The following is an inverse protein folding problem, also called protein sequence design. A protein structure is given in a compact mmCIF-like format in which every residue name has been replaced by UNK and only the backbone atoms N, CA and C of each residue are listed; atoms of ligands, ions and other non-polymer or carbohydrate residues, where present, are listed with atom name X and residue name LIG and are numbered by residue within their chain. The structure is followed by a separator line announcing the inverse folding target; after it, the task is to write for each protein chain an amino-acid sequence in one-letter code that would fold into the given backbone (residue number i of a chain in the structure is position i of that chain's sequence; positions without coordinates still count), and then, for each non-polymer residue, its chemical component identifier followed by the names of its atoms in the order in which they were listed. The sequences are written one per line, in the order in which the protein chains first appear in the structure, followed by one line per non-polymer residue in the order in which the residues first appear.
data_IF_227636093019
#
_entry.id   IF_227636093019
#
_cell.length_a   1.000
_cell.length_b   1.000
_cell.length_c   1.000
_cell.angle_alpha   90.00
_cell.angle_beta   90.00
_cell.angle_gamma   90.00
#
_symmetry.space_group_name_H-M   'P 1'
#
loop_
_entity.id
_entity.type
_entity.pdbx_description
1 polymer ?
#
# COMPACT_ATOMS: atom_id res chain seq x y z
N UNK A 1 7.28 2.84 10.48
CA UNK A 1 8.05 2.10 10.05
C UNK A 1 9.71 2.57 9.90
N UNK A 2 10.79 1.26 10.35
CA UNK A 2 11.74 1.70 10.69
C UNK A 2 12.54 1.79 8.63
N UNK A 3 13.32 2.50 8.59
CA UNK A 3 14.00 2.24 7.32
C UNK A 3 15.06 0.59 7.06
N UNK A 4 14.89 0.59 7.37
CA UNK A 4 15.22 -1.46 7.76
C UNK A 4 14.10 -1.99 7.06
N UNK A 5 12.86 -1.90 7.72
CA UNK A 5 11.70 -2.90 7.36
C UNK A 5 11.58 -2.61 5.74
N UNK A 6 11.49 -0.92 5.33
CA UNK A 6 11.24 -1.35 3.81
C UNK A 6 12.38 -1.59 3.09
N UNK A 7 13.82 -1.42 3.64
CA UNK A 7 14.74 -2.22 2.77
C UNK A 7 14.35 -3.49 2.81
N UNK A 8 14.17 -4.54 3.94
CA UNK A 8 13.85 -5.96 4.37
C UNK A 8 12.51 -6.16 3.29
N UNK A 9 11.72 -5.30 2.91
CA UNK A 9 10.23 -5.84 1.52
C UNK A 9 10.64 -5.51 0.64
N UNK A 10 11.67 -4.95 -0.19
CA UNK A 10 11.80 -4.53 -1.01
C UNK A 10 12.79 -5.79 -1.27
N UNK A 11 13.69 -6.35 -0.51
CA UNK A 11 14.91 -7.09 -0.69
C UNK A 11 13.97 -8.56 -0.54
N UNK A 12 13.03 -8.68 -0.20
CA UNK A 12 12.13 -10.20 -0.27
C UNK A 12 11.48 -10.23 -1.01
N UNK A 13 11.42 -8.82 -1.94
CA UNK A 13 10.55 -9.29 -3.55
C UNK A 13 11.37 -9.34 -4.42
N UNK A 14 13.27 -8.72 -3.90
CA UNK A 14 14.59 -9.57 -5.30
C UNK A 14 14.30 -10.83 -4.90
N UNK A 15 14.29 -11.26 -3.88
CA UNK A 15 14.61 -12.67 -3.56
C UNK A 15 13.77 -13.62 -3.70
N UNK A 16 12.43 -13.57 -4.05
CA UNK A 16 10.96 -13.89 -4.42
C UNK A 16 11.09 -14.19 -6.13
N UNK A 17 11.77 -13.05 -6.76
CA UNK A 17 11.40 -12.89 -7.97
C UNK A 17 13.39 -14.16 -8.81
N UNK A 18 14.39 -14.61 -8.01
CA UNK A 18 15.40 -15.14 -8.12
C UNK A 18 14.81 -16.83 -7.72
N UNK A 19 13.82 -16.98 -6.39
CA UNK A 19 13.73 -17.90 -5.59
C UNK A 19 12.25 -18.81 -6.91
N UNK A 20 11.44 -17.71 -7.49
CA UNK A 20 10.65 -18.18 -8.67
C UNK A 20 11.48 -18.76 -10.11
N UNK A 21 12.10 -18.08 -10.71
CA UNK A 21 13.13 -18.40 -12.00
C UNK A 21 13.83 -19.77 -11.55
N UNK A 22 14.13 -20.17 -10.76
CA UNK A 22 15.44 -21.09 -9.76
C UNK A 22 14.03 -22.17 -10.22
N UNK A 23 12.95 -22.31 -8.91
CA UNK A 23 12.09 -23.11 -9.42
C UNK A 23 11.46 -23.70 -10.54
N UNK A 24 11.35 -22.60 -11.56
CA UNK A 24 10.61 -23.13 -12.82
C UNK A 24 11.64 -23.15 -13.72
N UNK A 25 13.18 -23.16 -13.38
CA UNK A 25 13.96 -23.90 -14.00
C UNK A 25 13.97 -25.77 -13.30
N UNK A 26 13.98 -25.78 -12.42
CA UNK A 26 14.41 -27.10 -11.47
C UNK A 26 12.88 -27.91 -11.94
N UNK A 27 11.77 -27.63 -12.35
CA UNK A 27 10.67 -28.05 -12.94
C UNK A 27 10.70 -28.05 -14.27
N UNK A 28 11.85 -27.14 -15.01
CA UNK A 28 11.75 -27.69 -16.45
C UNK A 28 10.71 -26.67 -17.54
N UNK A 29 9.93 -25.89 -16.76
CA UNK A 29 8.80 -24.56 -16.59
C UNK A 29 9.66 -23.07 -17.46
N UNK A 30 10.82 -23.12 -16.94
CA UNK A 30 11.72 -21.92 -17.37
C UNK A 30 12.00 -21.77 -18.88
N UNK A 31 11.30 -20.33 -19.49
CA UNK A 31 12.01 -20.08 -21.15
C UNK A 31 13.55 -19.72 -21.30
N UNK A 32 14.29 -19.84 -20.30
CA UNK A 32 15.41 -19.72 -20.36
C UNK A 32 15.92 -19.96 -18.25
N UNK A 33 17.64 -20.41 -18.33
CA UNK A 33 17.89 -20.35 -17.26
C UNK A 33 18.79 -19.06 -17.01
N UNK A 34 18.10 -18.13 -15.94
CA UNK A 34 18.00 -17.01 -15.39
C UNK A 34 18.24 -16.39 -14.11
N UNK A 35 18.47 -17.49 -13.50
CA UNK A 35 18.27 -17.61 -12.14
C UNK A 35 19.33 -17.05 -11.12
N UNK A 36 20.56 -17.45 -11.73
CA UNK A 36 21.76 -16.64 -11.81
C UNK A 36 21.72 -15.03 -11.84
N UNK A 37 21.87 -14.66 -12.98
CA UNK A 37 21.49 -13.21 -12.83
C UNK A 37 20.72 -12.47 -11.73
N UNK A 38 19.24 -13.02 -11.68
CA UNK A 38 18.41 -12.67 -10.39
C UNK A 38 19.10 -12.62 -9.14
N UNK A 39 19.65 -13.80 -9.03
CA UNK A 39 20.89 -13.53 -7.27
C UNK A 39 21.61 -12.70 -6.84
N UNK A 40 22.76 -12.92 -8.46
CA UNK A 40 23.94 -11.42 -8.17
C UNK A 40 23.12 -10.11 -8.36
N UNK A 41 21.86 -9.96 -9.09
CA UNK A 41 21.27 -8.71 -8.97
C UNK A 41 20.00 -8.02 -7.36
N UNK A 42 19.97 -9.67 -6.79
CA UNK A 42 19.17 -9.45 -4.99
C UNK A 42 20.77 -9.45 -4.50
N UNK A 43 21.69 -9.87 -4.61
CA UNK A 43 23.22 -9.55 -3.59
C UNK A 43 23.55 -7.93 -3.85
N UNK A 44 23.33 -7.68 -5.25
CA UNK A 44 23.97 -6.00 -5.18
C UNK A 44 22.95 -5.27 -5.13
N UNK A 45 21.53 -5.33 -4.85
CA UNK A 45 20.69 -4.29 -3.84
C UNK A 45 21.07 -4.41 -3.05
N UNK A 46 21.27 -5.52 -2.16
CA UNK A 46 21.91 -5.22 -0.44
C UNK A 46 23.19 -4.56 -0.72
N UNK A 47 23.95 -5.07 -1.23
CA UNK A 47 24.90 -4.33 -1.19
C UNK A 47 25.18 -2.83 -1.13
N UNK A 48 24.46 -2.28 -2.18
CA UNK A 48 23.95 -0.96 -2.20
C UNK A 48 23.47 -0.61 -0.74
N UNK A 49 22.77 -1.02 -0.47
CA UNK A 49 22.53 -0.20 1.21
C UNK A 49 23.13 -0.95 2.06
N UNK A 50 24.36 -1.41 2.33
CA UNK A 50 25.16 -1.81 3.16
C UNK A 50 24.87 -3.01 3.63
N UNK A 51 24.15 -3.76 3.23
CA UNK A 51 23.30 -5.09 3.31
C UNK A 51 24.18 -6.41 3.16
N UNK A 52 24.36 -7.35 3.88
CA UNK A 52 24.45 -8.50 3.60
C UNK A 52 23.21 -9.81 3.46
N UNK A 53 23.47 -10.86 2.66
CA UNK A 53 22.68 -11.83 2.70
C UNK A 53 22.32 -12.56 4.23
N UNK A 54 23.16 -12.47 4.38
CA UNK A 54 23.58 -13.96 5.51
C UNK A 54 23.42 -13.35 7.00
N UNK A 55 23.25 -11.95 7.30
CA UNK A 55 23.55 -11.30 8.17
C UNK A 55 21.71 -10.24 8.20
N UNK A 56 22.09 -9.80 7.62
CA UNK A 56 20.83 -8.71 7.71
C UNK A 56 19.65 -9.17 6.87
N UNK A 57 19.22 -9.87 5.56
CA UNK A 57 18.46 -10.90 5.19
C UNK A 57 17.61 -12.05 6.15
N UNK A 58 18.83 -12.79 6.06
CA UNK A 58 18.47 -14.01 6.91
C UNK A 58 18.42 -14.33 8.80
N UNK A 59 19.54 -13.82 8.80
CA UNK A 59 19.26 -13.15 11.06
C UNK A 59 18.55 -12.56 11.23
N UNK A 60 18.72 -11.36 10.72
CA UNK A 60 17.67 -10.23 11.09
C UNK A 60 16.10 -10.29 11.19
N UNK A 61 15.56 -10.78 9.44
CA UNK A 61 14.76 -10.57 8.65
C UNK A 61 14.31 -12.23 8.22
N UNK A 62 13.91 -13.22 9.23
CA UNK A 62 14.05 -14.67 8.90
C UNK A 62 12.56 -14.87 8.01
N UNK A 63 11.70 -14.11 8.81
CA UNK A 63 10.23 -14.46 8.48
C UNK A 63 9.96 -14.39 6.98
N UNK A 64 10.29 -12.93 6.58
CA UNK A 64 10.26 -12.81 5.01
C UNK A 64 10.91 -14.09 4.20
N UNK A 65 12.24 -14.07 4.46
CA UNK A 65 12.97 -15.36 3.99
C UNK A 65 12.07 -16.15 3.70
N UNK A 66 11.63 -17.23 5.02
CA UNK A 66 11.16 -18.07 5.45
C UNK A 66 9.60 -18.24 4.55
N UNK A 67 9.01 -17.22 4.63
CA UNK A 67 7.65 -17.08 3.98
C UNK A 67 7.67 -17.30 2.34
N UNK A 68 8.90 -16.45 1.89
CA UNK A 68 8.95 -16.78 0.03
C UNK A 68 9.81 -18.59 -0.24
N UNK A 69 10.68 -18.71 0.88
CA UNK A 69 11.14 -20.16 0.73
C UNK A 69 9.94 -21.42 0.59
N UNK A 70 8.92 -21.37 1.20
CA UNK A 70 7.40 -21.71 1.72
C UNK A 70 6.85 -21.62 0.37
N UNK A 71 6.59 -20.33 0.34
CA UNK A 71 5.24 -20.09 -1.15
C UNK A 71 5.06 -19.82 -2.13
N UNK A 72 6.74 -19.48 -2.37
CA UNK A 72 7.16 -18.81 -3.87
C UNK A 72 7.25 -20.46 -4.76
N UNK A 73 7.90 -21.73 -3.92
CA UNK A 73 7.75 -22.59 -4.97
C UNK A 73 6.46 -23.39 -4.88
N UNK A 74 5.59 -23.48 -4.46
CA UNK A 74 3.97 -23.50 -4.69
C UNK A 74 3.17 -23.14 -5.45
N UNK A 75 3.37 -21.75 -5.54
CA UNK A 75 2.85 -20.31 -6.68
C UNK A 75 3.36 -20.84 -8.21
N UNK A 76 5.11 -21.20 -8.20
CA UNK A 76 5.29 -21.78 -9.71
C UNK A 76 4.92 -22.83 -9.85
N UNK A 77 4.58 -23.83 -9.08
CA UNK A 77 3.88 -24.94 -9.36
C UNK A 77 2.86 -25.15 -9.81
N UNK A 78 1.79 -23.93 -8.93
CA UNK A 78 0.44 -23.60 -9.44
C UNK A 78 0.32 -23.20 -11.01
N UNK A 79 1.84 -22.21 -11.11
CA UNK A 79 1.61 -21.70 -12.50
C UNK A 79 1.40 -23.19 -13.68
N UNK A 80 2.47 -23.54 -13.40
CA UNK A 80 3.01 -24.91 -14.43
C UNK A 80 2.06 -25.87 -14.37
N UNK A 81 1.23 -25.96 -13.28
CA UNK A 81 0.20 -27.41 -13.67
C UNK A 81 -1.06 -25.99 -14.36
N UNK A 82 -1.29 -25.16 -14.21
CA UNK A 82 -2.20 -24.30 -14.44
C UNK A 82 -1.91 -24.12 -16.42
N UNK A 83 -0.70 -23.96 -16.54
CA UNK A 83 -0.53 -23.92 -17.69
C UNK A 83 0.54 -24.87 -18.08
N UNK A 84 0.15 -26.20 -18.86
CA UNK A 84 1.29 -27.63 -18.53
C UNK A 84 2.06 -27.26 -20.00
N UNK A 85 1.31 -26.43 -21.15
CA UNK A 85 2.37 -26.09 -22.39
C UNK A 85 3.01 -25.18 -22.51
N UNK A 86 3.02 -24.18 -21.62
CA UNK A 86 3.83 -23.16 -21.70
C UNK A 86 4.58 -22.75 -20.89
N UNK A 87 5.75 -21.99 -21.29
CA UNK A 87 7.71 -22.29 -20.46
C UNK A 87 6.80 -20.56 -19.92
N UNK A 88 7.59 -20.20 -18.64
CA UNK A 88 7.95 -18.75 -18.82
C UNK A 88 9.12 -18.11 -17.95
N UNK A 89 9.16 -16.66 -17.78
CA UNK A 89 10.33 -16.18 -17.97
C UNK A 89 10.23 -15.49 -16.60
N UNK A 90 10.25 -15.09 -15.27
CA UNK A 90 10.19 -13.62 -14.55
C UNK A 90 11.70 -12.85 -14.52
N UNK A 91 11.14 -11.46 -14.32
CA UNK A 91 11.85 -10.35 -14.50
C UNK A 91 11.27 -8.90 -13.68
N UNK A 92 12.59 -8.26 -12.96
CA UNK A 92 12.50 -7.13 -12.63
C UNK A 92 12.72 -6.13 -13.27
N UNK A 93 12.13 -5.34 -13.74
CA UNK A 93 12.13 -3.96 -14.11
C UNK A 93 11.10 -2.33 -13.74
N UNK A 94 11.80 -2.43 -12.39
CA UNK A 94 10.54 -1.37 -11.45
C UNK A 94 11.15 0.16 -12.07
N UNK A 95 12.55 0.73 -13.16
CA UNK A 95 12.46 1.47 -14.21
C UNK A 95 11.69 1.92 -14.80
N UNK A 96 11.57 0.75 -15.54
CA UNK A 96 9.90 0.59 -17.23
C UNK A 96 8.98 0.55 -16.29
N UNK A 97 8.69 0.11 -15.35
CA UNK A 97 7.23 -0.31 -14.87
C UNK A 97 7.24 1.31 -14.35
N UNK A 98 7.41 2.03 -13.66
CA UNK A 98 7.50 3.45 -13.34
C UNK A 98 7.46 4.45 -14.51
N UNK A 99 7.89 4.42 -15.44
CA UNK A 99 8.10 4.83 -16.63
C UNK A 99 6.66 4.67 -17.10
N UNK A 100 6.20 3.45 -17.25
CA UNK A 100 4.74 2.71 -17.92
C UNK A 100 3.84 3.29 -16.68
N UNK A 101 3.79 4.52 -15.60
CA UNK A 101 2.85 4.16 -14.36
C UNK A 101 2.58 2.82 -13.62
N UNK A 102 3.01 1.64 -13.86
CA UNK A 102 2.55 0.34 -13.45
C UNK A 102 3.04 0.30 -12.18
N UNK A 103 2.69 -0.01 -11.49
CA UNK A 103 3.07 -0.64 -9.68
C UNK A 103 3.32 -1.84 -9.40
N UNK A 104 3.70 -2.63 -10.35
CA UNK A 104 4.02 -4.15 -9.77
C UNK A 104 5.53 -4.14 -9.97
N UNK A 105 5.95 -5.23 -9.01
CA UNK A 105 7.12 -5.39 -8.44
C UNK A 105 7.60 -6.32 -9.22
N UNK A 106 7.31 -6.87 -10.28
CA UNK A 106 7.44 -8.26 -11.49
C UNK A 106 7.03 -8.50 -12.60
N UNK A 107 7.20 -8.89 -13.69
CA UNK A 107 6.48 -9.65 -14.83
C UNK A 107 7.04 -11.15 -14.77
N UNK A 108 5.65 -11.76 -15.49
CA UNK A 108 5.97 -12.85 -15.61
C UNK A 108 5.77 -13.33 -17.78
N UNK A 109 6.21 -13.66 -17.69
CA UNK A 109 6.45 -13.63 -19.78
C UNK A 109 6.22 -14.93 -20.03
N UNK A 110 5.06 -15.29 -20.60
CA UNK A 110 4.77 -16.77 -20.94
C UNK A 110 5.35 -16.89 -22.51
N UNK A 111 5.78 -17.71 -22.93
CA UNK A 111 5.97 -18.07 -24.33
C UNK A 111 4.65 -18.50 -25.01
N UNK A 112 3.80 -18.41 -24.73
CA UNK A 112 2.43 -18.82 -25.72
C UNK A 112 1.65 -17.48 -25.57
N UNK A 113 2.01 -16.53 -24.75
CA UNK A 113 1.07 -15.15 -24.76
C UNK A 113 2.27 -14.15 -24.95
N UNK A 114 1.05 -12.95 -25.65
CA UNK A 114 2.20 -12.02 -26.29
C UNK A 114 1.70 -11.02 -25.28
N UNK A 115 1.46 -10.68 -23.87
CA UNK A 115 1.48 -9.54 -23.53
C UNK A 115 1.95 -10.53 -21.89
N UNK A 116 2.97 -9.70 -21.35
CA UNK A 116 3.14 -10.29 -19.80
C UNK A 116 2.61 -9.61 -18.38
N UNK A 117 2.26 -10.66 -17.36
CA UNK A 117 1.61 -10.26 -16.49
C UNK A 117 1.90 -9.63 -15.73
N UNK A 118 1.62 -8.14 -15.75
CA UNK A 118 2.56 -7.06 -14.22
C UNK A 118 1.81 -7.93 -13.31
N UNK A 119 2.93 -7.85 -12.31
CA UNK A 119 2.36 -8.33 -10.43
C UNK A 119 2.74 -7.90 -9.14
N UNK A 120 2.65 -7.65 -9.08
CA UNK A 120 2.56 -6.62 -7.42
C UNK A 120 2.35 -7.80 -6.50
N UNK A 121 3.85 -8.14 -5.91
CA UNK A 121 4.47 -8.56 -4.61
C UNK A 121 3.77 -8.28 -3.59
N UNK A 122 3.09 -9.10 -2.59
CA UNK A 122 3.56 -8.52 -1.00
C UNK A 122 3.47 -10.04 -0.31
N UNK A 123 4.59 -9.78 0.90
CA UNK A 123 5.05 -10.46 2.01
C UNK A 123 4.60 -10.30 3.26
N UNK A 124 3.45 -10.93 3.92
CA UNK A 124 3.00 -10.21 5.65
C UNK A 124 3.95 -11.33 6.17
N UNK A 125 4.13 -10.84 7.21
CA UNK A 125 4.80 -11.47 8.26
C UNK A 125 3.83 -10.86 9.90
N UNK A 126 3.33 -9.84 9.48
CA UNK A 126 1.80 -9.34 10.55
C UNK A 126 1.29 -10.87 11.04
N UNK A 127 -0.13 -10.86 11.86
CA UNK A 127 -1.01 -11.69 12.99
C UNK A 127 -2.03 -11.73 11.96
N UNK A 128 -2.23 -11.02 11.30
CA UNK A 128 -3.53 -11.04 10.34
C UNK A 128 -3.22 -11.11 8.55
N UNK A 129 -1.66 -11.66 8.52
CA UNK A 129 -1.17 -12.32 6.78
C UNK A 129 -2.35 -11.53 6.11
N UNK A 130 -2.59 -12.30 5.52
CA UNK A 130 -2.56 -11.99 3.67
C UNK A 130 -4.57 -12.20 3.49
N UNK A 131 -4.81 -12.32 4.93
CA UNK A 131 -6.58 -12.08 5.01
C UNK A 131 -6.96 -10.98 4.83
N UNK A 132 -6.23 -9.50 5.52
CA UNK A 132 -6.65 -8.44 5.25
C UNK A 132 -5.40 -7.54 4.72
N UNK A 133 -5.35 -7.47 3.59
CA UNK A 133 -3.63 -7.32 2.68
C UNK A 133 -3.97 -5.27 3.07
N UNK A 134 -3.23 -4.81 3.37
CA UNK A 134 -2.58 -2.98 3.03
C UNK A 134 -2.12 -3.21 1.72
N UNK A 135 -3.64 -2.20 0.58
CA UNK A 135 -3.18 -1.75 -0.84
C UNK A 135 -2.66 -0.51 -0.91
N UNK A 136 -3.12 0.31 -0.18
CA UNK A 136 -2.83 1.48 -0.20
C UNK A 136 -2.94 2.58 1.71
N UNK A 137 -2.01 3.62 1.40
CA UNK A 137 -1.79 4.33 2.80
C UNK A 137 -2.00 6.03 1.60
N UNK A 138 -1.89 6.69 2.96
CA UNK A 138 -1.99 8.30 2.90
C UNK A 138 -2.66 9.25 4.04
N UNK A 139 -2.30 10.16 3.54
CA UNK A 139 -3.12 11.52 4.91
C UNK A 139 -4.44 11.67 4.49
N UNK A 140 -5.54 11.94 5.01
CA UNK A 140 -6.65 12.26 4.96
C UNK A 140 -7.02 12.87 3.12
N UNK A 141 -6.40 13.63 3.22
CA UNK A 141 -6.33 14.74 1.96
C UNK A 141 -5.51 13.90 0.84
N UNK A 142 -4.38 13.36 0.76
CA UNK A 142 -4.12 12.65 -0.05
C UNK A 142 -5.02 11.57 -0.46
N UNK A 143 -5.21 10.91 -0.04
CA UNK A 143 -6.68 10.14 0.10
C UNK A 143 -7.34 10.61 -0.45
N UNK A 144 -8.42 11.70 -0.37
CA UNK A 144 -9.69 11.98 -1.14
C UNK A 144 -9.04 12.97 -2.35
N UNK A 145 -7.96 13.64 -2.14
CA UNK A 145 -7.40 13.97 -3.42
C UNK A 145 -7.19 13.51 -4.97
N UNK A 146 -6.87 11.85 -4.37
CA UNK A 146 -6.77 10.95 -5.67
C UNK A 146 -7.93 10.47 -6.22
N UNK A 147 -9.05 10.70 -5.27
CA UNK A 147 -10.39 10.79 -6.13
C UNK A 147 -11.13 12.04 -7.20
N UNK A 148 -10.41 13.06 -6.54
CA UNK A 148 -10.56 14.21 -7.35
C UNK A 148 -9.64 14.62 -8.56
N UNK A 149 -8.36 14.22 -8.55
CA UNK A 149 -7.83 14.91 -9.82
C UNK A 149 -6.36 13.69 -10.48
N UNK A 150 -6.04 13.50 -11.30
CA UNK A 150 -5.68 12.75 -11.88
C UNK A 150 -3.76 12.40 -11.28
N UNK A 151 -3.30 11.62 -10.60
CA UNK A 151 -2.25 11.07 -9.84
C UNK A 151 -1.11 10.89 -10.79
N UNK A 152 -0.03 11.50 -10.23
CA UNK A 152 1.35 10.72 -11.05
C UNK A 152 2.24 10.71 -10.24
N UNK A 153 2.34 11.28 -8.77
CA UNK A 153 3.32 10.58 -7.87
C UNK A 153 2.60 10.62 -6.76
N UNK A 154 3.38 10.14 -5.71
CA UNK A 154 3.12 10.67 -4.10
C UNK A 154 2.89 11.68 -3.85
N UNK A 155 1.35 12.09 -3.19
CA UNK A 155 1.04 13.80 -2.98
C UNK A 155 1.21 14.67 -4.39
N UNK A 156 0.99 13.92 -5.55
CA UNK A 156 1.57 15.18 -7.05
C UNK A 156 0.76 14.53 -7.95
N UNK A 157 -0.37 15.39 -8.84
CA UNK A 157 -0.83 15.57 -9.60
C UNK A 157 -1.10 16.09 -10.76
N UNK A 158 -1.58 15.60 -11.60
CA UNK A 158 -1.88 16.76 -13.23
C UNK A 158 -2.33 18.12 -13.47
N UNK A 159 -1.58 19.00 -13.76
CA UNK A 159 -2.31 20.37 -13.67
C UNK A 159 -2.69 20.34 -15.45
N UNK A 160 -3.97 20.40 -14.97
CA UNK A 160 -4.53 20.63 -16.73
C UNK A 160 -4.81 21.86 -17.60
N UNK A 161 -4.28 23.01 -16.41
CA UNK A 161 -3.86 23.91 -17.23
C UNK A 161 -2.63 24.60 -18.25
N UNK A 162 -1.88 23.42 -17.92
CA UNK A 162 -0.23 23.57 -18.72
C UNK A 162 0.13 22.08 -18.87
N UNK A 163 0.10 21.67 -20.13
CA UNK A 163 0.55 20.33 -20.40
C UNK A 163 2.06 19.76 -19.87
N UNK A 164 2.01 18.44 -19.30
CA UNK A 164 2.94 18.32 -18.79
C UNK A 164 3.66 18.52 -17.21
N UNK A 165 2.94 20.24 -16.67
CA UNK A 165 2.70 20.94 -15.11
C UNK A 165 1.83 19.52 -14.46
N UNK A 166 2.51 19.54 -12.91
CA UNK A 166 2.25 18.77 -11.87
C UNK A 166 2.22 19.26 -10.69
N UNK A 167 1.59 19.62 -9.98
CA UNK A 167 1.23 20.45 -8.61
C UNK A 167 1.29 19.46 -7.19
N UNK A 168 1.73 20.21 -6.35
CA UNK A 168 1.21 19.07 -5.21
C UNK A 168 -0.38 19.27 -4.29
N UNK A 169 -1.10 18.46 -3.87
CA UNK A 169 -2.31 18.44 -3.56
C UNK A 169 -2.44 18.91 -2.19
N UNK A 170 -0.79 19.20 -1.48
CA UNK A 170 -0.97 20.06 -0.21
C UNK A 170 -0.84 21.40 -0.61
N UNK A 171 -0.60 21.67 -1.36
CA UNK A 171 -0.14 23.16 -2.22
C UNK A 171 -1.56 24.29 -2.59
N UNK A 172 -2.34 24.09 -1.08
CA UNK A 172 -3.37 25.15 -1.53
C UNK A 172 -4.20 26.01 -2.32
N UNK A 173 -2.73 26.84 -2.48
CA UNK A 173 -3.18 27.92 -3.97
C UNK A 173 -2.80 27.20 -5.36
N UNK A 174 -2.43 26.21 -5.34
CA UNK A 174 -1.80 25.57 -6.64
C UNK A 174 -3.02 24.90 -6.78
N UNK A 175 -3.67 24.05 -5.88
CA UNK A 175 -4.99 23.23 -5.78
C UNK A 175 -6.40 23.82 -6.01
N UNK A 176 -6.52 24.72 -5.40
CA UNK A 176 -7.55 24.88 -5.53
C UNK A 176 -8.21 25.93 -6.62
N UNK A 177 -6.93 26.81 -7.35
CA UNK A 177 -6.79 27.19 -8.56
C UNK A 177 -6.94 25.96 -9.87
N UNK A 178 -6.80 24.80 -10.09
CA UNK A 178 -7.19 23.69 -10.33
C UNK A 178 -8.17 23.57 -10.48
N UNK A 179 -8.87 23.43 -9.37
CA UNK A 179 -10.45 23.46 -9.23
C UNK A 179 -11.19 24.62 -9.92
N UNK A 180 -10.85 25.66 -9.71
CA UNK A 180 -11.39 26.74 -10.18
C UNK A 180 -11.49 26.67 -11.84
N UNK A 181 -10.47 26.49 -12.36
CA UNK A 181 -10.35 26.61 -13.37
C UNK A 181 -10.90 25.07 -13.97
N UNK A 182 -11.21 24.25 -13.43
CA UNK A 182 -12.11 22.96 -13.83
C UNK A 182 -13.40 23.07 -13.93
N UNK A 183 -13.49 24.20 -12.86
CA UNK A 183 -15.56 24.66 -12.76
C UNK A 183 -15.74 23.86 -11.97
N UNK A 184 -14.98 23.17 -11.40
CA UNK A 184 -15.15 22.07 -9.46
C UNK A 184 -15.19 22.84 -7.98
N UNK A 185 -15.33 24.25 -8.19
CA UNK A 185 -15.15 25.09 -7.32
C UNK A 185 -15.57 24.36 -5.72
N UNK A 186 -17.03 23.31 -5.51
CA UNK A 186 -18.02 22.82 -4.63
C UNK A 186 -16.95 21.80 -3.76
N UNK A 187 -15.55 21.32 -4.64
CA UNK A 187 -14.90 20.47 -3.98
C UNK A 187 -13.56 21.01 -3.12
N UNK A 188 -13.89 22.49 -3.06
CA UNK A 188 -12.41 23.84 -1.95
C UNK A 188 -12.84 23.52 -1.21
N UNK A 189 -14.08 23.57 -0.74
CA UNK A 189 -14.79 23.55 0.94
C UNK A 189 -13.95 21.95 1.66
N UNK A 190 -14.55 20.65 0.91
CA UNK A 190 -14.49 19.60 1.67
C UNK A 190 -12.58 19.52 2.05
N UNK A 191 -12.29 19.38 1.10
CA UNK A 191 -10.36 19.92 0.86
C UNK A 191 -9.96 20.27 1.81
N UNK A 192 -10.42 21.57 2.09
CA UNK A 192 -9.94 22.57 2.64
C UNK A 192 -10.36 21.80 4.48
N UNK A 193 -11.61 20.96 4.40
CA UNK A 193 -11.56 20.87 5.56
C UNK A 193 -10.27 19.98 6.63
N UNK A 194 -10.30 19.25 5.40
CA UNK A 194 -8.97 17.92 5.76
C UNK A 194 -7.85 18.70 5.91
N UNK A 195 -7.38 19.44 5.00
CA UNK A 195 -5.98 20.26 5.67
C UNK A 195 -6.67 21.01 7.13
N UNK A 196 -7.57 21.80 7.54
CA UNK A 196 -7.95 22.07 8.57
C UNK A 196 -7.71 21.24 9.96
N UNK A 197 -8.21 19.71 9.60
CA UNK A 197 -8.33 18.76 10.36
C UNK A 197 -6.77 18.07 10.50
N UNK A 198 -5.97 18.27 9.61
CA UNK A 198 -4.58 18.01 9.61
C UNK A 198 -3.89 19.42 10.41
N UNK A 199 -3.92 20.12 10.39
CA UNK A 199 -3.55 21.70 11.43
C UNK A 199 -3.87 21.20 12.80
N UNK A 200 -5.15 21.21 12.96
CA UNK A 200 -6.22 20.28 14.26
C UNK A 200 -5.16 19.68 15.39
N UNK A 201 -4.60 18.53 14.65
CA UNK A 201 -3.95 17.86 14.93
C UNK A 201 -2.35 17.93 15.36
N UNK A 202 -1.79 18.47 14.62
CA UNK A 202 -0.48 19.62 14.42
C UNK A 202 -0.98 20.50 15.75
N UNK A 203 -1.47 20.74 16.04
CA UNK A 203 -1.66 22.50 17.12
C UNK A 203 -1.88 21.46 18.92
N UNK A 204 -2.60 20.73 18.22
CA UNK A 204 -2.76 19.78 20.00
C UNK A 204 -1.64 18.69 20.24
N UNK A 205 -0.83 17.94 19.34
CA UNK A 205 -0.31 17.00 19.50
C UNK A 205 1.14 17.63 19.18
N UNK A 206 2.00 18.69 18.46
CA UNK A 206 2.85 19.12 18.74
C UNK A 206 3.33 19.93 20.24
N UNK A 207 2.21 20.05 20.79
CA UNK A 207 2.27 21.26 22.50
C UNK A 207 3.10 20.31 23.29
N UNK A 208 2.69 18.38 23.24
CA UNK A 208 2.14 17.27 24.07
C UNK A 208 3.90 16.86 24.20
N UNK A 209 4.29 17.72 25.19
CA UNK A 209 6.45 17.04 25.62
C UNK A 209 6.02 15.60 25.71
N UNK A 210 5.03 14.62 26.65
CA UNK A 210 5.31 13.64 26.78
C UNK A 210 4.16 12.55 26.64
N UNK A 211 4.14 11.91 26.06
CA UNK A 211 2.99 10.88 25.15
C UNK A 211 2.12 10.30 26.06
N UNK A 212 0.71 11.32 25.63
CA UNK A 212 -0.35 10.74 26.41
C UNK A 212 -1.73 9.82 25.31
N UNK A 213 -1.99 8.61 25.42
CA UNK A 213 -2.83 8.20 24.60
C UNK A 213 -4.38 8.48 25.12
N UNK A 214 -4.29 9.04 26.14
CA UNK A 214 -6.06 9.50 26.31
C UNK A 214 -6.53 10.88 25.42
N UNK A 215 -5.23 11.58 25.57
CA UNK A 215 -5.27 12.83 24.46
C UNK A 215 -5.25 12.35 23.07
N UNK A 216 -4.04 11.36 22.52
CA UNK A 216 -4.86 11.07 21.15
C UNK A 216 -5.80 10.62 20.77
N UNK A 217 -6.25 9.58 21.81
CA UNK A 217 -7.88 9.01 21.41
C UNK A 217 -9.00 10.07 21.23
N UNK A 218 -8.60 10.88 22.15
CA UNK A 218 -9.61 12.23 21.82
C UNK A 218 -9.59 13.18 20.95
N UNK A 219 -8.41 13.18 20.75
CA UNK A 219 -8.41 13.79 19.14
C UNK A 219 -8.78 13.32 17.68
N UNK A 220 -8.35 11.74 17.99
CA UNK A 220 -8.90 10.82 17.14
C UNK A 220 -10.29 11.57 16.92
N UNK A 221 -10.90 10.86 17.85
CA UNK A 221 -12.83 11.12 18.23
C UNK A 221 -12.99 12.67 17.68
N UNK A 222 -12.58 13.50 17.81
CA UNK A 222 -12.89 15.11 17.53
C UNK A 222 -12.71 15.11 15.76
N UNK A 223 -11.46 14.42 15.03
CA UNK A 223 -11.21 14.39 13.73
C UNK A 223 -12.06 13.24 12.72
N UNK A 224 -12.17 12.32 13.16
CA UNK A 224 -12.56 10.69 12.68
C UNK A 224 -14.04 11.51 11.68
N UNK A 225 -15.19 11.97 12.37
CA UNK A 225 -16.19 12.08 11.92
C UNK A 225 -16.21 13.23 11.10
N UNK A 226 -15.59 14.34 11.26
CA UNK A 226 -15.17 15.35 10.20
C UNK A 226 -14.50 15.13 9.38
N UNK A 227 -13.46 14.46 8.70
CA UNK A 227 -12.99 13.75 8.26
C UNK A 227 -13.61 12.51 7.12
N UNK A 228 -14.24 11.92 7.88
CA UNK A 228 -15.73 11.16 7.11
C UNK A 228 -16.75 11.92 6.36
N UNK A 229 -17.36 13.24 7.26
CA UNK A 229 -18.22 13.53 6.49
C UNK A 229 -17.52 14.52 5.22
N UNK A 230 -16.23 15.18 5.22
CA UNK A 230 -15.60 16.10 4.45
C UNK A 230 -15.62 15.02 2.78
N UNK A 231 -14.69 13.90 3.47
CA UNK A 231 -14.32 12.70 2.07
C UNK A 231 -15.98 11.90 1.83
N UNK A 232 -17.05 11.95 2.27
CA UNK A 232 -18.45 11.77 1.67
C UNK A 232 -18.94 12.34 1.17
N UNK A 233 -18.96 13.93 1.39
CA UNK A 233 -19.21 15.24 0.87
C UNK A 233 -18.45 14.99 -0.57
N UNK A 234 -17.07 14.86 -0.64
CA UNK A 234 -16.32 14.77 -2.00
C UNK A 234 -17.00 13.82 -3.24
N UNK A 235 -17.14 12.39 -2.28
CA UNK A 235 -17.16 11.11 -2.73
C UNK A 235 -19.01 10.96 -3.70
N UNK A 236 -20.00 12.13 -2.96
CA UNK A 236 -21.64 12.37 -3.31
C UNK A 236 -20.75 13.45 -4.48
N UNK A 237 -20.01 14.44 -4.03
CA UNK A 237 -20.21 15.78 -5.28
C UNK A 237 -19.83 14.64 -6.81
N UNK A 238 -18.46 14.07 -6.98
CA UNK A 238 -18.27 13.66 -7.91
C UNK A 238 -18.75 12.15 -8.61
N UNK A 239 -20.12 11.43 -7.78
CA UNK A 239 -20.89 10.86 -8.68
C UNK A 239 -20.13 9.32 -7.89
N UNK A 240 -20.89 8.38 -7.72
CA UNK A 240 -20.01 6.77 -7.06
C UNK A 240 -19.60 6.38 -8.32
N UNK A 241 -19.92 6.75 -9.56
CA UNK A 241 -19.42 5.48 -10.61
C UNK A 241 -17.88 6.30 -11.02
N UNK A 242 -17.87 7.03 -10.58
CA UNK A 242 -16.22 7.80 -10.78
C UNK A 242 -15.18 7.52 -9.55
N UNK A 243 -16.21 7.32 -8.40
CA UNK A 243 -15.27 6.83 -7.07
C UNK A 243 -14.90 5.52 -7.29
N UNK A 244 -15.80 4.82 -7.35
CA UNK A 244 -16.13 3.28 -7.97
C UNK A 244 -14.44 2.91 -8.78
N UNK A 245 -14.26 3.69 -9.89
CA UNK A 245 -13.33 3.64 -10.99
C UNK A 245 -12.43 4.09 -10.41
N UNK A 246 -11.79 4.93 -9.32
CA UNK A 246 -10.82 4.98 -8.93
C UNK A 246 -10.12 4.88 -8.05
N UNK A 247 -11.40 3.81 -6.73
CA UNK A 247 -11.37 3.18 -5.74
C UNK A 247 -10.33 1.69 -6.29
N UNK A 248 -11.35 1.14 -7.48
CA UNK A 248 -10.73 -0.42 -7.93
C UNK A 248 -9.14 0.07 -8.54
N UNK A 249 -8.71 0.96 -9.18
CA UNK A 249 -7.58 0.86 -9.32
C UNK A 249 -6.43 1.32 -8.34
N UNK A 250 -6.96 2.27 -7.05
CA UNK A 250 -6.15 2.53 -6.02
C UNK A 250 -6.22 1.20 -4.96
N UNK A 251 -7.43 0.13 -5.36
CA UNK A 251 -6.99 -0.88 -4.35
C UNK A 251 -6.33 -2.08 -5.35
N UNK A 252 -6.17 -2.21 -6.51
CA UNK A 252 -5.40 -2.97 -7.39
C UNK A 252 -6.13 -4.04 -7.61
N UNK A 253 -7.93 -4.05 -8.20
CA UNK A 253 -8.97 -4.52 -8.38
C UNK A 253 -9.62 -4.04 -9.66
N UNK A 254 -8.72 -3.38 -10.43
CA UNK A 254 -9.25 -3.00 -11.83
C UNK A 254 -8.67 -3.50 -13.11
N UNK A 255 -8.24 -4.92 -12.60
CA UNK A 255 -7.57 -5.83 -13.89
C UNK A 255 -6.67 -5.07 -14.64
N UNK A 256 -5.94 -4.33 -13.92
CA UNK A 256 -4.69 -3.79 -14.71
C UNK A 256 -3.52 -4.32 -14.39
N UNK A 257 -3.49 -4.86 -13.16
CA UNK A 257 -2.34 -6.25 -12.73
C UNK A 257 -2.80 -7.36 -11.92
N UNK A 258 -1.82 -7.91 -11.73
CA UNK A 258 -1.83 -9.48 -11.37
C UNK A 258 -1.83 -8.90 -9.54
N UNK A 259 -2.27 -9.81 -8.73
CA UNK A 259 -1.58 -9.55 -7.73
C UNK A 259 -1.32 -11.06 -6.96
N UNK A 260 -0.17 -11.10 -6.13
CA UNK A 260 1.00 -12.54 -5.38
C UNK A 260 0.66 -11.93 -4.14
N UNK A 261 -0.22 -12.58 -2.98
CA UNK A 261 0.00 -11.79 -1.47
C UNK A 261 0.33 -13.41 -0.73
N UNK A 262 1.52 -13.58 -0.67
CA UNK A 262 1.97 -14.67 0.96
C UNK A 262 2.24 -14.26 2.55
N UNK A 263 2.01 -15.51 3.58
CA UNK A 263 2.40 -15.31 4.64
C UNK A 263 2.76 -16.42 4.76
N UNK A 264 2.94 -16.44 6.55
CA UNK A 264 3.99 -17.66 7.03
C UNK A 264 3.26 -19.05 6.48
N UNK A 265 1.14 -18.95 5.86
CA UNK A 265 0.91 -20.05 6.12
C UNK A 265 -0.36 -20.08 5.08
N UNK A 266 -0.20 -18.89 3.95
CA UNK A 266 -1.05 -19.42 3.08
C UNK A 266 -0.38 -18.39 1.82
N UNK A 267 -0.64 -18.67 0.34
CA UNK A 267 -0.45 -17.77 -0.42
C UNK A 267 -1.77 -17.76 -1.37
N UNK A 268 -2.42 -16.56 -2.20
CA UNK A 268 -2.97 -16.20 -3.52
C UNK A 268 -2.50 -15.42 -4.20
N UNK A 269 -2.85 -15.76 -5.02
CA UNK A 269 -3.03 -14.74 -6.79
C UNK A 269 -3.84 -14.67 -7.42
N UNK A 270 -4.30 -13.58 -8.12
CA UNK A 270 -4.81 -13.46 -9.30
C UNK A 270 -5.00 -14.40 -10.57
N UNK A 271 -3.70 -14.70 -10.79
CA UNK A 271 -3.25 -15.59 -11.90
C UNK A 271 -4.05 -16.66 -12.27
N UNK A 272 -3.85 -17.53 -10.99
CA UNK A 272 -3.83 -19.07 -11.24
C UNK A 272 -5.21 -19.51 -10.14
N UNK A 273 -5.32 -18.77 -8.77
CA UNK A 273 -6.72 -18.73 -8.16
C UNK A 273 -8.24 -18.21 -9.11
N UNK A 274 -8.80 -19.39 -9.38
CA UNK A 274 -10.10 -18.71 -10.17
C UNK A 274 -10.93 -18.25 -9.08
N UNK A 275 -10.79 -18.42 -7.88
CA UNK A 275 -12.01 -17.46 -7.01
C UNK A 275 -11.33 -16.23 -6.57
N UNK A 276 -10.56 -15.93 -6.75
CA UNK A 276 -9.60 -14.13 -7.04
C UNK A 276 -10.37 -13.65 -8.35
N UNK A 277 -9.84 -14.57 -9.07
CA UNK A 277 -10.16 -13.95 -10.99
C UNK A 277 -11.64 -13.29 -10.78
N UNK A 278 -12.27 -14.48 -10.47
CA UNK A 278 -14.02 -14.64 -10.32
C UNK A 278 -14.41 -13.18 -9.49
N UNK A 279 -13.37 -13.24 -8.19
CA UNK A 279 -13.79 -11.95 -7.09
C UNK A 279 -13.31 -10.51 -8.07
N UNK A 280 -12.39 -10.44 -8.69
CA UNK A 280 -12.10 -9.48 -9.53
C UNK A 280 -13.37 -8.85 -10.77
N UNK A 281 -13.55 -10.21 -11.48
CA UNK A 281 -14.64 -10.30 -12.56
C UNK A 281 -16.01 -8.87 -11.62
N UNK A 282 -16.18 -10.07 -10.40
CA UNK A 282 -17.52 -9.44 -10.21
C UNK A 282 -17.44 -8.15 -9.28
N UNK A 283 -16.77 -7.45 -9.09
CA UNK A 283 -15.83 -6.20 -8.66
C UNK A 283 -16.17 -5.04 -9.40
N UNK A 284 -15.70 -5.70 -11.24
CA UNK A 284 -15.70 -4.58 -11.81
C UNK A 284 -16.82 -4.66 -12.92
N UNK A 285 -17.59 -6.21 -12.57
CA UNK A 285 -19.26 -6.21 -13.28
C UNK A 285 -20.23 -4.71 -12.58
N UNK A 286 -20.90 -3.94 -13.96
CA UNK A 286 -21.61 -2.53 -13.59
C UNK A 286 -22.58 -3.17 -12.66
N UNK A 287 -23.02 -4.03 -12.80
CA UNK A 287 -24.47 -4.51 -12.20
C UNK A 287 -24.05 -4.79 -10.39
N UNK A 288 -22.26 -4.91 -10.36
CA UNK A 288 -22.32 -5.06 -8.53
C UNK A 288 -22.57 -3.37 -8.23
N UNK A 289 -23.50 -3.60 -6.92
CA UNK A 289 -23.88 -2.39 -6.36
C UNK A 289 -22.65 -1.77 -5.72
N UNK A 290 -22.04 -0.41 -5.94
CA UNK A 290 -21.24 0.15 -4.74
C UNK A 290 -21.85 0.94 -4.27
N UNK A 291 -21.34 1.09 -2.85
CA UNK A 291 -21.56 1.89 -1.73
C UNK A 291 -20.51 2.10 -0.92
N UNK A 292 -20.55 3.22 -0.03
CA UNK A 292 -19.55 3.54 1.23
C UNK A 292 -20.21 3.90 2.12
N UNK A 293 -19.85 3.79 3.23
CA UNK A 293 -20.69 4.06 4.82
C UNK A 293 -19.31 4.17 5.79
N UNK A 294 -19.84 5.23 6.62
CA UNK A 294 -18.65 5.38 8.14
C UNK A 294 -19.24 3.91 9.02
N UNK A 295 -18.20 3.42 9.31
CA UNK A 295 -18.48 2.17 10.32
C UNK A 295 -17.24 2.63 11.02
N UNK A 296 -17.52 2.71 12.72
CA UNK A 296 -16.88 3.32 13.46
C UNK A 296 -15.60 4.20 13.28
N UNK A 297 -14.63 4.03 12.87
CA UNK A 297 -13.49 4.89 12.56
C UNK A 297 -12.99 4.80 11.39
N UNK A 298 -14.04 4.02 10.12
CA UNK A 298 -13.08 3.85 8.93
C UNK A 298 -14.44 4.28 8.48
N UNK A 299 -13.77 4.57 6.89
CA UNK A 299 -15.33 4.22 5.73
C UNK A 299 -15.08 3.28 5.18
N UNK A 300 -16.07 2.36 5.16
CA UNK A 300 -16.44 0.91 4.51
C UNK A 300 -16.92 1.52 3.17
N UNK A 301 -15.88 0.97 2.30
CA UNK A 301 -16.55 0.41 0.81
C UNK A 301 -16.84 -1.16 0.39
N UNK A 302 -18.07 -1.07 0.02
CA UNK A 302 -19.16 -2.32 -0.16
C UNK A 302 -19.23 -2.67 -1.68
N UNK A 303 -18.78 -3.77 -1.84
CA UNK A 303 -19.34 -4.49 -3.39
C UNK A 303 -20.39 -5.38 -3.11
N UNK A 304 -21.56 -5.10 -3.38
CA UNK A 304 -22.45 -6.67 -3.16
C UNK A 304 -23.25 -6.80 -5.03
N UNK A 305 -23.63 -7.94 -4.92
CA UNK A 305 -24.33 -8.75 -5.79
C UNK A 305 -25.21 -9.63 -5.65
N UNK A 306 -26.59 -9.57 -5.79
CA UNK A 306 -27.48 -10.03 -5.53
C UNK A 306 -28.49 -9.92 -3.66
N UNK A 307 -27.99 -8.70 -3.33
CA UNK A 307 -28.12 -8.32 -1.80
C UNK A 307 -26.95 -8.90 -1.16
N UNK A 308 -26.32 -9.65 -1.61
CA UNK A 308 -25.04 -10.21 -1.06
C UNK A 308 -23.64 -9.20 -0.98
N UNK A 309 -23.05 -9.13 0.31
CA UNK A 309 -21.58 -8.47 0.03
C UNK A 309 -20.53 -9.26 -0.23
N UNK A 310 -20.07 -8.91 -1.67
CA UNK A 310 -19.16 -9.99 -2.33
C UNK A 310 -17.51 -9.26 -1.21
N UNK A 311 -17.72 -7.91 -1.21
CA UNK A 311 -16.14 -7.40 -1.03
C UNK A 311 -16.65 -6.49 -0.14
N UNK A 312 -15.40 -6.11 1.17
CA UNK A 312 -15.69 -5.04 1.96
C UNK A 312 -14.48 -4.70 1.77
N UNK A 313 -13.99 -3.31 1.70
CA UNK A 313 -12.73 -2.74 2.09
C UNK A 313 -12.69 -1.18 3.03
N UNK A 314 -11.88 -1.40 4.16
CA UNK A 314 -12.13 -0.67 4.83
C UNK A 314 -10.74 0.50 5.07
N UNK A 315 -11.21 1.25 5.35
CA UNK A 315 -10.46 3.04 5.08
C UNK A 315 -10.45 3.74 6.43
N UNK A 316 -9.61 2.93 7.58
CA UNK A 316 -9.88 3.34 9.10
C UNK A 316 -9.04 5.01 8.53
N UNK A 317 -9.61 5.97 9.93
CA UNK A 317 -9.39 7.10 9.55
C UNK A 317 -8.30 7.19 10.90
N UNK A 318 -7.42 8.01 11.13
CA UNK A 318 -6.49 7.53 12.60
C UNK A 318 -5.33 9.04 12.30
N UNK A 319 -4.37 8.85 13.17
CA UNK A 319 -3.38 9.83 13.43
C UNK A 319 -2.05 8.97 13.13
N UNK A 320 -0.98 9.02 12.40
CA UNK A 320 0.05 8.46 11.96
C UNK A 320 1.21 9.32 13.38
N UNK A 321 1.14 8.58 14.57
CA UNK A 321 1.78 8.77 15.21
C UNK A 321 3.31 8.55 15.69
N UNK A 322 3.50 7.20 14.66
CA UNK A 322 4.77 6.72 14.50
C UNK A 322 6.08 7.03 14.20
N UNK A 323 6.83 7.03 15.50
CA UNK A 323 8.14 7.71 16.35
C UNK A 323 8.27 9.05 16.34
N UNK A 324 6.98 9.54 16.34
CA UNK A 324 6.06 11.19 16.85
C UNK A 324 6.98 11.09 18.74
N UNK A 325 6.94 10.04 19.68
CA UNK A 325 7.88 10.21 20.48
C UNK A 325 8.67 8.90 20.74
N UNK A 326 9.17 9.36 21.48
CA UNK A 326 10.51 8.48 22.13
C UNK A 326 10.13 7.40 22.59
N UNK A 327 9.78 6.40 22.19
CA UNK A 327 8.79 5.34 23.33
C UNK A 327 9.81 3.76 22.75
N UNK A 328 10.77 3.37 22.56
CA UNK A 328 11.00 2.32 22.89
C UNK A 328 10.38 1.24 23.45
N UNK A 329 10.62 0.00 23.00
CA UNK A 329 9.64 -1.53 23.93
C UNK A 329 10.60 -1.47 24.93
N UNK A 330 11.50 -1.32 25.72
CA UNK A 330 12.08 -1.75 27.10
C UNK A 330 12.01 0.26 27.44
N UNK A 331 11.17 0.72 28.55
CA UNK A 331 10.71 1.40 29.33
C UNK A 331 12.57 2.16 30.11
N UNK A 332 12.78 3.15 30.17
CA UNK A 332 14.27 3.32 30.94
C UNK A 332 13.64 4.63 32.04
N UNK A 333 14.99 4.85 33.00
CA UNK A 333 14.68 6.20 33.91
C UNK A 333 16.03 7.34 33.23
N UNK A 334 15.69 8.53 33.35
CA UNK A 334 16.72 9.66 32.88
C UNK A 334 16.26 9.94 31.54
N UNK A 335 17.23 10.12 30.75
CA UNK A 335 17.51 10.13 28.83
C UNK A 335 18.85 9.15 28.49
N UNK A 336 17.75 8.42 27.13
CA UNK A 336 18.95 8.34 25.98
C UNK A 336 19.33 8.87 24.83
N UNK A 337 20.43 8.91 24.59
CA UNK A 337 20.48 9.69 22.68
C UNK A 337 20.04 8.67 21.63
N UNK A 338 19.33 9.59 21.30
CA UNK A 338 18.82 8.93 20.14
C UNK A 338 19.22 10.17 18.69
N UNK A 339 19.09 9.20 17.57
CA UNK A 339 19.41 10.23 16.30
C UNK A 339 17.68 10.62 16.21
N UNK A 340 17.66 11.67 15.68
CA UNK A 340 16.29 12.55 15.70
C UNK A 340 16.09 13.10 14.12
N UNK A 341 16.63 12.38 13.37
CA UNK A 341 16.44 12.89 11.80
C UNK A 341 17.57 13.66 11.66
N UNK A 342 18.82 12.80 11.68
CA UNK A 342 20.33 13.71 11.48
C UNK A 342 20.45 14.43 12.81
N UNK A 343 19.77 14.71 13.84
CA UNK A 343 20.05 15.06 15.17
C UNK A 343 20.58 14.13 16.23
N UNK A 344 21.18 14.56 16.68
CA UNK A 344 21.54 13.51 18.19
C UNK A 344 20.58 14.92 19.50
N UNK A 345 19.53 14.18 19.83
CA UNK A 345 19.01 14.25 21.38
C UNK A 345 18.95 13.98 22.44
N UNK A 346 18.62 14.15 23.49
CA UNK A 346 18.99 13.48 24.55
C UNK A 346 16.96 13.54 24.92
N UNK A 347 16.41 12.18 25.29
CA UNK A 347 15.08 12.17 25.24
C UNK A 347 15.05 11.66 26.75
N UNK A 348 13.93 11.39 27.05
CA UNK A 348 13.23 11.18 28.27
C UNK A 348 12.32 9.81 27.60
N UNK A 349 11.99 8.35 28.12
CA UNK A 349 10.82 7.91 27.99
C UNK A 349 9.79 8.33 27.61
N UNK A 350 8.97 8.02 26.54
CA UNK A 350 7.59 9.27 25.91
C UNK A 350 8.08 10.39 25.55
N UNK A 351 8.91 10.90 25.58
CA UNK A 351 9.34 12.65 25.31
C UNK A 351 9.45 12.36 23.82
N UNK A 352 8.77 13.60 23.37
CA UNK A 352 8.14 14.08 21.61
C UNK A 352 9.62 14.50 21.13
N UNK A 353 10.02 14.01 20.19
CA UNK A 353 10.88 14.27 18.98
C UNK A 353 11.17 15.21 18.32
N UNK A 354 11.60 16.01 18.57
CA UNK A 354 11.91 17.50 18.09
C UNK A 354 11.50 17.61 16.53
N UNK A 355 12.16 16.96 15.58
CA UNK A 355 12.22 16.83 14.73
C UNK A 355 11.38 15.76 13.58
N UNK A 356 11.46 14.58 14.17
CA UNK A 356 10.27 13.80 13.63
C UNK A 356 8.97 13.60 13.93
N UNK A 357 8.56 14.66 15.11
CA UNK A 357 7.35 14.73 15.12
C UNK A 357 6.55 15.82 14.90
N UNK A 358 7.38 16.53 13.18
CA UNK A 358 6.70 17.38 12.36
C UNK A 358 6.61 16.81 11.31
N UNK A 359 6.53 14.95 11.62
CA UNK A 359 5.84 14.21 10.54
C UNK A 359 4.38 14.03 10.94
N UNK A 360 3.66 14.28 11.99
CA UNK A 360 2.35 13.73 12.73
C UNK A 360 1.78 14.20 11.72
N UNK A 361 0.76 13.55 10.97
CA UNK A 361 -0.27 13.36 9.96
C UNK A 361 -1.55 12.70 10.15
N UNK A 362 -2.59 13.36 9.52
CA UNK A 362 -3.45 12.34 9.50
C UNK A 362 -3.14 11.04 9.06
N UNK A 363 -3.81 9.54 8.99
CA UNK A 363 -3.31 8.79 8.21
C UNK A 363 -4.54 8.03 7.87
N UNK A 364 -4.58 7.28 6.49
CA UNK A 364 -5.53 6.31 6.10
C UNK A 364 -4.60 5.54 5.57
N UNK A 365 -5.20 3.69 6.01
CA UNK A 365 -4.99 2.71 5.58
C UNK A 365 -5.64 1.45 4.98
N UNK A 366 -5.56 1.18 3.21
CA UNK A 366 -6.69 0.77 3.08
C UNK A 366 -6.80 -0.90 3.16
N UNK A 367 -7.87 -1.41 3.77
CA UNK A 367 -7.59 -2.94 3.72
C UNK A 367 -8.11 -3.78 3.23
N UNK A 368 -8.19 -4.40 2.30
CA UNK A 368 -9.20 -5.32 1.58
C UNK A 368 -9.78 -6.61 2.89
N UNK A 369 -11.01 -6.92 2.87
CA UNK A 369 -11.22 -7.86 3.67
C UNK A 369 -11.09 -9.36 2.46
N UNK A 370 -9.91 -10.00 2.69
CA UNK A 370 -10.25 -11.25 1.74
C UNK A 370 -10.82 -12.44 2.47
N UNK A 371 -10.59 -11.94 3.49
CA UNK A 371 -11.10 -13.48 4.59
C UNK A 371 -13.18 -13.96 4.07
N UNK A 372 -13.20 -12.69 4.30
CA UNK A 372 -14.55 -13.10 3.84
C UNK A 372 -14.99 -13.10 2.62
N UNK A 373 -14.33 -13.33 1.49
CA UNK A 373 -14.70 -13.62 0.27
C UNK A 373 -14.53 -15.37 -0.14
N UNK A 374 -14.07 -16.21 0.63
CA UNK A 374 -14.02 -17.52 0.64
C UNK A 374 -12.60 -17.88 -0.34
N UNK A 375 -11.94 -17.47 -0.91
CA UNK A 375 -10.78 -17.21 -1.65
C UNK A 375 -9.40 -17.76 -1.15
N UNK A 376 -9.53 -18.52 0.59
CA UNK A 376 -9.01 -19.11 0.90
C UNK A 376 -9.25 -20.27 1.14
N UNK A 377 -10.61 -20.65 1.08
CA UNK A 377 -11.25 -21.85 1.19
C UNK A 377 -10.31 -23.07 -0.21
N UNK A 378 -9.93 -23.93 0.30
CA UNK A 378 -9.13 -24.44 -0.75
C UNK A 378 -8.16 -25.97 -0.22
#
# INVERSE_FOLDING_TARGET
MDDAQHVTQDAAEHYAVYVMAKTAEDLGAATTSHSEALWDGFVAYLAHRTWTHDVQFVELYPEYKANVDRQVPRFVDRLASKYPRSKFRFAIDEARFRIMGIKADFTIEFDTEQDPHFVSLKNYIGKSGITRPQVSSGTFLSFAAGFVFERRGVGTYDDPRVAGRTFSGSNKVERDGVLAYQGRTELIAPLQELDDIQQHIRNELLSMRMYDEATVKAVIQTIVPRGQAAMLNIFETLGMGAVRAKFLERAGLDATEDVLYFDAHNFVDSITNPKFSRLVDLVNDPATEFSISPVGQSLRFRFSANGQSILSVDVPLTINTNGAWHRPKQRYAGTQEKNDKGHRVQLQWGELRPYKSRELATSTNTYINLKATGIFDG
#
